data_IF_908381715156
#
_entry.id   IF_908381715156
#
_cell.length_a   1.000
_cell.length_b   1.000
_cell.length_c   1.000
_cell.angle_alpha   90.00
_cell.angle_beta   90.00
_cell.angle_gamma   90.00
#
_symmetry.space_group_name_H-M   'P 1'
#
loop_
_entity.id
_entity.type
_entity.pdbx_description
1 polymer ?
#
# COMPACT_ATOMS: atom_id res chain seq x y z
N UNK A 1 10.99 -10.00 -6.39
CA UNK A 1 9.32 -8.97 -5.55
C UNK A 1 8.54 -8.92 -6.70
N UNK A 2 8.07 -10.00 -7.86
CA UNK A 2 7.22 -9.77 -8.43
C UNK A 2 6.63 -10.70 -8.63
N UNK A 3 6.43 -11.90 -7.66
CA UNK A 3 5.64 -13.06 -7.92
C UNK A 3 4.41 -12.79 -7.02
N UNK A 4 3.11 -13.58 -7.25
CA UNK A 4 1.90 -13.55 -6.98
C UNK A 4 1.98 -13.81 -5.06
N UNK A 5 2.67 -14.13 -4.50
CA UNK A 5 3.31 -14.19 -3.23
C UNK A 5 3.79 -12.70 -2.48
N UNK A 6 4.51 -12.11 -3.37
CA UNK A 6 5.16 -10.88 -2.82
C UNK A 6 4.20 -9.50 -3.17
N UNK A 7 3.46 -8.68 -2.04
CA UNK A 7 3.03 -7.54 -2.53
C UNK A 7 4.04 -6.26 -2.58
N UNK A 8 3.89 -5.37 -3.62
CA UNK A 8 4.22 -3.78 -3.05
C UNK A 8 4.03 -3.50 -2.34
N UNK A 9 2.45 -3.48 -1.42
CA UNK A 9 2.08 -3.11 -0.20
C UNK A 9 2.19 -3.79 0.63
N UNK A 10 2.19 -4.95 0.76
CA UNK A 10 3.38 -5.78 1.97
C UNK A 10 4.54 -5.32 2.19
N UNK A 11 4.98 -4.23 1.44
CA UNK A 11 6.33 -3.37 2.08
C UNK A 11 5.78 -2.15 1.84
N UNK A 12 5.87 -1.65 3.16
CA UNK A 12 5.96 -0.60 4.21
C UNK A 12 6.44 0.74 3.32
N UNK A 13 7.49 0.81 2.38
CA UNK A 13 8.16 1.42 1.24
C UNK A 13 7.37 2.21 0.62
N UNK A 14 6.51 1.91 0.16
CA UNK A 14 5.38 2.87 -0.88
C UNK A 14 4.31 3.76 -0.53
N UNK A 15 4.03 3.16 0.75
CA UNK A 15 3.01 3.44 1.42
C UNK A 15 2.89 3.95 2.33
N UNK A 16 4.29 4.26 2.75
CA UNK A 16 4.52 4.96 4.54
C UNK A 16 5.42 6.16 4.31
N UNK A 17 4.51 7.16 4.91
CA UNK A 17 5.37 8.37 4.51
C UNK A 17 6.72 8.54 5.40
N UNK A 18 7.16 7.64 6.23
CA UNK A 18 8.30 7.92 7.03
C UNK A 18 9.17 7.32 5.55
N UNK A 19 9.24 6.32 4.79
CA UNK A 19 10.31 6.32 3.74
C UNK A 19 10.80 7.43 2.79
N UNK A 20 9.59 8.50 3.08
CA UNK A 20 9.72 9.21 2.06
C UNK A 20 10.25 10.61 2.86
N UNK A 21 10.10 10.73 3.95
CA UNK A 21 10.50 12.01 5.18
C UNK A 21 12.18 12.01 5.25
N UNK A 22 12.85 10.49 5.77
CA UNK A 22 13.97 10.47 6.27
C UNK A 22 14.89 10.45 5.15
N UNK A 23 14.61 9.93 3.79
CA UNK A 23 15.50 10.41 2.52
C UNK A 23 15.74 11.77 2.18
N UNK A 24 14.22 12.37 2.04
CA UNK A 24 13.79 14.07 1.60
C UNK A 24 14.66 14.66 2.74
N UNK A 25 14.65 14.59 3.80
CA UNK A 25 15.26 15.72 4.57
C UNK A 25 16.94 15.05 4.76
N UNK A 26 16.79 14.22 4.45
CA UNK A 26 18.86 14.26 4.24
C UNK A 26 19.35 14.13 3.02
N UNK A 27 18.82 14.59 1.97
CA UNK A 27 19.12 14.52 0.69
C UNK A 27 18.63 16.34 1.31
N UNK A 28 17.77 16.71 1.25
CA UNK A 28 17.68 18.78 1.72
C UNK A 28 19.21 19.40 2.57
N UNK A 29 19.04 18.04 3.46
CA UNK A 29 20.40 18.98 4.17
C UNK A 29 21.72 18.30 3.82
N UNK A 30 21.44 17.85 2.61
CA UNK A 30 22.84 16.91 1.91
C UNK A 30 22.83 18.29 0.67
N UNK A 31 22.05 18.85 -0.45
CA UNK A 31 22.34 18.99 -1.30
C UNK A 31 23.35 20.34 -1.18
N UNK A 32 23.55 20.43 -2.50
CA UNK A 32 24.25 21.83 -3.02
C UNK A 32 23.31 22.21 -3.13
N UNK A 33 24.00 23.69 -2.74
CA UNK A 33 23.42 24.99 -2.49
C UNK A 33 23.01 25.59 -3.79
N UNK A 34 22.19 24.78 -4.27
CA UNK A 34 21.60 25.70 -5.74
C UNK A 34 19.93 25.44 -5.55
N UNK A 35 19.32 26.51 -5.99
CA UNK A 35 17.78 26.46 -5.15
C UNK A 35 17.19 25.43 -6.13
N UNK A 36 17.45 25.14 -7.29
CA UNK A 36 16.50 24.05 -8.38
C UNK A 36 16.29 22.89 -7.62
N UNK A 37 17.28 22.55 -7.13
CA UNK A 37 17.42 20.81 -6.73
C UNK A 37 17.12 21.02 -5.19
N UNK A 38 17.10 22.08 -4.66
CA UNK A 38 16.49 22.49 -2.91
C UNK A 38 15.02 22.77 -3.52
N UNK A 39 14.34 23.56 -4.47
CA UNK A 39 12.99 23.86 -4.84
C UNK A 39 12.48 22.31 -5.05
N UNK A 40 12.89 21.44 -5.47
CA UNK A 40 12.26 20.05 -6.23
C UNK A 40 12.35 19.43 -4.71
N UNK A 41 13.35 19.21 -3.90
CA UNK A 41 13.38 18.97 -2.53
C UNK A 41 12.07 19.39 -1.58
N UNK A 42 11.83 20.14 -1.66
CA UNK A 42 11.11 21.24 -0.55
C UNK A 42 9.76 20.56 -1.11
N UNK A 43 9.60 20.78 -2.70
CA UNK A 43 7.94 20.89 -3.49
C UNK A 43 7.71 19.12 -2.77
N UNK A 44 8.00 18.02 -3.11
CA UNK A 44 8.06 16.72 -2.72
C UNK A 44 7.82 16.53 -0.87
N UNK A 45 9.06 17.28 -0.24
CA UNK A 45 8.56 17.24 0.60
C UNK A 45 7.25 17.85 1.77
N UNK A 46 7.24 18.97 1.29
CA UNK A 46 5.90 19.54 1.01
C UNK A 46 4.52 18.63 0.54
N UNK A 47 4.81 18.08 -0.09
CA UNK A 47 3.74 17.47 -1.23
C UNK A 47 3.32 16.09 -0.04
N UNK A 48 4.10 15.58 0.75
CA UNK A 48 4.31 14.31 1.76
C UNK A 48 3.55 14.95 2.75
N UNK A 49 4.15 16.28 3.41
CA UNK A 49 3.56 16.52 4.59
C UNK A 49 2.02 17.04 4.38
N UNK A 50 1.84 17.50 2.58
CA UNK A 50 0.46 17.92 2.49
C UNK A 50 -0.17 17.02 2.29
N UNK A 51 0.36 15.69 2.22
CA UNK A 51 -0.71 14.56 2.51
C UNK A 51 -0.89 14.08 3.63
N UNK A 52 0.09 13.71 4.14
CA UNK A 52 0.15 13.54 5.82
C UNK A 52 -0.81 14.11 6.58
N UNK A 53 -0.65 15.57 6.40
CA UNK A 53 -1.80 16.72 7.39
C UNK A 53 -3.18 16.73 6.77
N UNK A 54 -3.15 16.38 5.55
CA UNK A 54 -4.68 16.75 4.81
C UNK A 54 -5.45 15.83 5.14
N UNK A 55 -5.34 14.48 4.62
CA UNK A 55 -5.83 13.16 5.10
C UNK A 55 -6.12 13.02 6.77
N UNK A 56 -7.51 13.60 7.17
CA UNK A 56 -8.07 13.93 7.70
C UNK A 56 -8.35 12.94 9.55
N UNK A 57 -7.75 13.87 10.84
CA UNK A 57 -8.97 13.16 11.94
C UNK A 57 -8.21 11.91 12.35
N UNK A 58 -8.66 11.03 11.81
CA UNK A 58 -8.72 9.75 12.33
C UNK A 58 -7.45 8.34 11.83
N UNK A 59 -7.56 8.85 10.18
CA UNK A 59 -6.40 7.94 9.42
C UNK A 59 -5.10 7.45 9.75
N UNK A 60 -4.39 8.56 10.18
CA UNK A 60 -2.81 8.49 10.28
C UNK A 60 -2.59 8.94 12.06
N UNK A 61 -1.34 8.68 12.07
CA UNK A 61 -1.01 7.87 13.22
C UNK A 61 -0.39 9.60 14.07
N UNK A 62 -1.01 10.14 15.53
CA UNK A 62 -0.68 11.43 15.54
C UNK A 62 1.01 11.60 16.03
N UNK A 63 1.62 10.88 15.74
CA UNK A 63 3.06 10.90 16.28
C UNK A 63 3.67 11.25 14.99
N UNK A 64 2.89 10.77 13.59
CA UNK A 64 3.80 11.08 12.49
C UNK A 64 3.18 12.14 11.59
N UNK A 65 2.43 12.73 12.14
CA UNK A 65 2.41 14.21 12.15
C UNK A 65 3.14 15.38 12.67
N UNK A 66 3.23 14.74 14.34
CA UNK A 66 4.87 15.39 14.76
C UNK A 66 5.97 15.35 14.50
N UNK A 67 6.49 14.16 13.89
CA UNK A 67 7.74 13.64 12.92
C UNK A 67 7.59 14.63 11.84
N UNK A 68 6.89 14.59 11.08
CA UNK A 68 6.44 15.43 9.62
C UNK A 68 6.48 16.54 9.62
N UNK A 69 6.25 17.24 10.23
CA UNK A 69 6.06 18.66 11.38
C UNK A 69 7.98 19.31 11.65
N UNK A 70 7.92 18.18 12.03
CA UNK A 70 9.33 18.10 12.87
C UNK A 70 10.42 18.25 11.59
N UNK A 71 10.39 16.78 10.88
CA UNK A 71 11.36 16.54 10.01
C UNK A 71 11.30 17.69 8.98
N UNK A 72 10.07 18.49 8.40
CA UNK A 72 10.18 19.44 7.83
C UNK A 72 10.46 20.95 8.47
N UNK A 73 10.40 21.09 10.12
CA UNK A 73 11.36 22.19 10.25
C UNK A 73 12.79 22.22 10.42
N UNK A 74 13.33 21.07 10.90
CA UNK A 74 14.55 21.06 11.14
C UNK A 74 15.50 20.78 9.50
N UNK A 75 14.67 20.44 8.13
CA UNK A 75 15.09 20.71 6.84
C UNK A 75 15.19 21.61 6.80
N UNK A 76 14.53 22.99 7.24
CA UNK A 76 14.24 23.90 6.76
C UNK A 76 15.05 25.26 7.65
N UNK A 77 15.34 24.87 9.08
CA UNK A 77 16.05 25.65 10.29
C UNK A 77 17.70 24.66 9.65
N UNK A 78 17.91 23.67 9.22
CA UNK A 78 18.96 22.96 8.63
C UNK A 78 20.01 23.44 7.30
N UNK A 79 18.83 24.24 6.14
CA UNK A 79 19.19 24.57 5.32
C UNK A 79 19.59 26.05 5.65
N UNK A 80 18.29 26.93 6.24
CA UNK A 80 18.87 27.83 6.38
C UNK A 80 19.70 28.86 7.58
N UNK A 81 20.15 27.72 8.56
CA UNK A 81 21.24 28.15 9.30
C UNK A 81 22.85 27.31 9.04
N UNK A 82 22.59 26.83 7.74
CA UNK A 82 23.75 26.08 7.10
C UNK A 82 24.37 25.02 8.32
N UNK A 83 23.49 24.71 8.50
CA UNK A 83 24.35 23.87 9.73
C UNK A 83 25.51 23.05 9.63
N UNK A 84 25.68 22.01 8.13
CA UNK A 84 26.46 21.72 7.41
C UNK A 84 27.60 21.70 6.30
N UNK A 85 28.58 21.85 6.55
CA UNK A 85 29.58 21.78 5.58
C UNK A 85 30.04 20.20 4.27
N UNK A 86 30.51 20.48 3.42
CA UNK A 86 30.80 19.29 2.52
C UNK A 86 30.79 18.16 3.22
N UNK A 87 31.55 17.78 4.30
CA UNK A 87 31.73 16.57 5.14
C UNK A 87 30.45 16.24 6.17
N UNK A 88 29.80 17.30 6.43
CA UNK A 88 28.36 16.83 6.98
C UNK A 88 27.25 16.70 6.39
N UNK A 89 27.30 17.13 5.30
CA UNK A 89 26.19 16.57 4.16
C UNK A 89 26.50 14.92 3.86
N UNK A 90 27.25 14.93 3.80
CA UNK A 90 27.42 12.89 3.23
C UNK A 90 27.41 12.61 4.58
N UNK A 91 27.70 13.00 5.90
CA UNK A 91 27.39 12.46 7.32
C UNK A 91 25.48 12.43 7.07
N UNK A 92 24.84 13.56 7.22
CA UNK A 92 23.16 13.58 7.08
C UNK A 92 22.57 12.65 6.46
N UNK A 93 23.15 12.36 4.77
CA UNK A 93 23.24 11.15 4.02
C UNK A 93 22.99 10.36 4.41
N UNK A 94 24.01 9.82 5.48
CA UNK A 94 24.26 8.43 6.03
C UNK A 94 23.74 8.27 6.67
N UNK A 95 23.31 9.11 7.92
CA UNK A 95 22.67 9.19 8.93
C UNK A 95 20.88 9.21 8.68
N UNK A 96 20.17 9.60 7.55
CA UNK A 96 19.06 9.09 7.04
C UNK A 96 18.93 7.68 6.54
N UNK A 97 19.71 7.81 5.94
CA UNK A 97 19.94 5.67 5.27
C UNK A 97 20.08 4.46 6.60
N UNK A 98 20.66 5.55 7.61
CA UNK A 98 20.91 3.95 8.65
C UNK A 98 19.47 4.61 9.48
N UNK A 99 18.77 5.91 9.77
CA UNK A 99 17.27 5.84 10.17
C UNK A 99 16.12 5.00 9.12
N UNK A 100 16.67 5.20 7.61
CA UNK A 100 15.87 4.60 6.68
C UNK A 100 15.98 2.77 7.32
N UNK A 101 17.29 2.11 7.40
CA UNK A 101 17.28 1.23 7.72
C UNK A 101 16.89 0.53 9.04
N UNK A 102 17.08 1.38 10.12
CA UNK A 102 16.77 0.78 11.54
C UNK A 102 15.26 1.12 11.28
N UNK A 103 14.04 1.46 10.58
CA UNK A 103 12.83 1.80 10.74
C UNK A 103 12.24 0.25 9.80
N UNK A 104 13.18 -0.28 8.98
CA UNK A 104 12.69 -1.09 7.93
C UNK A 104 12.84 -2.29 8.62
N UNK A 105 14.23 -2.54 9.07
CA UNK A 105 14.13 -3.87 10.17
C UNK A 105 13.13 -3.77 11.41
N UNK A 106 12.79 -2.67 12.26
CA UNK A 106 12.10 -2.45 13.22
C UNK A 106 10.84 -2.92 12.46
N UNK A 107 10.16 -2.85 11.72
CA UNK A 107 8.92 -2.63 10.77
C UNK A 107 9.23 -4.54 10.09
N UNK A 108 9.83 -4.85 9.99
CA UNK A 108 10.14 -6.32 9.60
C UNK A 108 9.87 -7.02 10.48
N UNK A 109 10.67 -6.81 11.43
CA UNK A 109 10.35 -8.08 12.79
C UNK A 109 8.92 -7.38 13.65
N UNK A 110 8.22 -5.95 13.95
CA UNK A 110 7.29 -6.20 14.27
C UNK A 110 5.86 -6.83 13.28
N UNK A 111 6.13 -7.04 12.14
CA UNK A 111 5.37 -7.96 11.21
C UNK A 111 5.14 -9.33 11.60
N UNK A 112 6.31 -9.91 11.59
CA UNK A 112 6.47 -10.85 12.05
C UNK A 112 5.25 -11.96 13.27
N UNK A 113 5.06 -11.07 14.02
CA UNK A 113 3.68 -11.35 15.29
C UNK A 113 2.46 -11.31 14.54
N UNK A 114 2.62 -10.44 13.78
CA UNK A 114 0.48 -9.93 13.22
C UNK A 114 0.64 -10.49 11.86
N UNK A 115 1.62 -11.50 10.97
CA UNK A 115 1.94 -12.25 10.11
C UNK A 115 1.51 -13.77 10.52
N UNK A 116 1.92 -13.84 11.59
CA UNK A 116 1.23 -14.99 12.68
C UNK A 116 0.35 -15.25 12.85
N UNK A 117 -0.30 -13.98 13.83
CA UNK A 117 -1.57 -13.97 13.96
C UNK A 117 -2.79 -13.92 12.55
N UNK A 118 -2.42 -13.30 11.66
CA UNK A 118 -3.23 -13.50 10.74
C UNK A 118 -3.39 -15.03 9.77
N UNK A 119 -2.25 -15.38 9.84
CA UNK A 119 -2.00 -17.15 9.74
C UNK A 119 -2.82 -17.92 10.42
N UNK A 120 -2.62 -17.67 11.69
CA UNK A 120 -3.25 -18.62 12.75
C UNK A 120 -5.22 -18.18 12.63
N UNK A 121 -5.17 -17.40 12.70
CA UNK A 121 -6.71 -16.38 12.55
C UNK A 121 -7.68 -17.38 10.99
N UNK A 122 -6.52 -16.54 9.67
CA UNK A 122 -6.74 -17.95 8.79
C UNK A 122 -7.40 -19.49 8.94
N UNK A 123 -6.23 -20.02 9.38
CA UNK A 123 -6.61 -21.27 9.41
C UNK A 123 -7.71 -21.62 10.67
N UNK A 124 -7.78 -21.10 11.53
CA UNK A 124 -8.95 -21.63 12.51
C UNK A 124 -10.50 -21.43 11.78
N UNK A 125 -10.57 -20.41 10.84
CA UNK A 125 -11.61 -20.02 9.77
C UNK A 125 -11.88 -20.52 9.28
N UNK A 126 -10.87 -20.82 7.97
CA UNK A 126 -11.23 -21.37 6.72
C UNK A 126 -10.41 -23.11 6.36
N UNK A 127 -9.66 -23.61 7.99
CA UNK A 127 -9.09 -24.62 7.92
C UNK A 127 -7.21 -24.73 7.33
N UNK A 128 -6.65 -25.55 7.01
CA UNK A 128 -5.49 -25.24 6.11
C UNK A 128 -5.44 -25.36 5.15
N UNK A 129 -4.83 -24.26 4.38
CA UNK A 129 -3.83 -23.97 3.38
C UNK A 129 -4.94 -22.80 2.98
N UNK A 130 -5.55 -22.15 3.60
CA UNK A 130 -6.53 -21.06 3.61
C UNK A 130 -5.38 -19.50 3.15
N UNK A 131 -5.74 -18.71 2.29
CA UNK A 131 -4.74 -17.32 1.88
C UNK A 131 -4.78 -16.50 3.02
N UNK A 132 -3.69 -15.92 3.18
CA UNK A 132 -3.93 -14.77 4.35
C UNK A 132 -2.69 -13.88 3.71
N UNK A 133 -3.32 -12.93 4.13
CA UNK A 133 -2.56 -11.33 4.61
C UNK A 133 -1.95 -10.71 5.49
N UNK A 134 -1.06 -10.39 5.93
CA UNK A 134 -0.88 -8.46 7.14
C UNK A 134 -0.89 -7.49 5.98
N UNK A 135 -2.17 -6.73 5.57
CA UNK A 135 -1.82 -5.55 4.65
C UNK A 135 -1.37 -4.42 5.88
N UNK A 136 -0.28 -3.86 5.11
CA UNK A 136 0.29 -2.42 5.98
C UNK A 136 -1.18 -1.33 6.12
N UNK A 137 -1.01 -0.58 7.44
CA UNK A 137 -2.33 0.51 7.52
C UNK A 137 -1.57 1.65 6.75
N UNK A 138 -1.67 2.45 5.55
CA UNK A 138 -1.60 3.23 5.62
C UNK A 138 -1.48 4.72 6.17
N UNK A 139 -0.26 5.31 6.45
CA UNK A 139 -0.62 6.41 7.37
C UNK A 139 -0.42 5.82 8.83
N UNK A 140 -0.43 4.59 9.28
CA UNK A 140 -0.22 3.84 10.91
C UNK A 140 1.15 2.90 10.34
N UNK A 141 2.51 3.59 10.74
CA UNK A 141 3.36 2.24 10.80
C UNK A 141 3.02 1.43 11.80
N UNK A 142 3.37 0.16 11.63
CA UNK A 142 3.02 -0.97 12.61
C UNK A 142 1.95 -1.36 12.83
N UNK A 143 1.39 -0.90 12.30
CA UNK A 143 -0.59 -1.18 11.95
C UNK A 143 -0.64 -2.43 10.87
N UNK A 144 -1.12 -3.57 10.89
CA UNK A 144 -1.86 -4.17 9.69
C UNK A 144 -3.10 -4.91 9.81
N UNK A 145 -3.59 -4.68 9.09
CA UNK A 145 -4.97 -5.48 8.60
C UNK A 145 -5.25 -6.85 8.20
N UNK A 146 -5.34 -7.58 8.99
CA UNK A 146 -5.59 -8.83 8.48
C UNK A 146 -6.67 -9.32 7.26
N UNK A 147 -6.08 -9.65 6.40
CA UNK A 147 -7.16 -10.42 4.83
C UNK A 147 -7.27 -11.80 5.00
N UNK A 148 -8.16 -12.59 4.74
CA UNK A 148 -7.76 -13.88 4.85
C UNK A 148 -8.69 -14.70 3.44
N UNK A 149 -8.61 -15.33 3.05
CA UNK A 149 -9.29 -15.69 1.96
C UNK A 149 -9.59 -17.72 1.76
N UNK A 150 -10.51 -18.42 1.24
CA UNK A 150 -11.17 -19.54 1.11
C UNK A 150 -11.05 -19.70 -0.48
N UNK A 151 -11.30 -20.73 -0.85
CA UNK A 151 -11.71 -20.90 -2.68
C UNK A 151 -13.17 -19.96 -2.71
N UNK A 152 -13.73 -19.95 -1.76
CA UNK A 152 -15.34 -19.24 -1.61
C UNK A 152 -15.49 -17.80 -1.25
N UNK A 153 -14.35 -17.27 -0.11
CA UNK A 153 -14.86 -16.18 0.26
C UNK A 153 -13.63 -15.56 0.55
N UNK A 154 -13.83 -14.39 0.91
CA UNK A 154 -12.66 -13.58 1.35
C UNK A 154 -13.46 -12.53 2.46
N UNK A 155 -12.35 -12.29 3.93
CA UNK A 155 -12.54 -12.30 4.49
C UNK A 155 -11.72 -11.13 5.53
N UNK A 156 -12.34 -10.17 6.37
CA UNK A 156 -11.60 -9.36 7.04
C UNK A 156 -11.99 -9.51 8.35
N UNK A 157 -11.64 -9.00 9.23
CA UNK A 157 -12.56 -8.94 10.89
C UNK A 157 -13.56 -7.73 10.77
N UNK A 158 -14.66 -8.37 11.07
CA UNK A 158 -15.97 -8.22 10.80
C UNK A 158 -16.40 -7.72 9.75
N UNK A 159 -15.86 -8.24 8.34
CA UNK A 159 -16.27 -8.48 7.12
C UNK A 159 -16.14 -9.64 6.23
N UNK A 160 -16.97 -9.89 5.93
CA UNK A 160 -17.21 -11.21 4.79
C UNK A 160 -17.75 -11.24 3.46
N UNK A 161 -16.89 -11.10 2.01
CA UNK A 161 -17.39 -11.22 0.98
C UNK A 161 -17.77 -12.80 0.13
N UNK A 162 -18.79 -13.18 -0.36
CA UNK A 162 -18.27 -14.10 -1.67
C UNK A 162 -17.05 -13.35 -2.46
N UNK A 163 -16.65 -14.74 -3.52
CA UNK A 163 -15.83 -14.56 -4.32
C UNK A 163 -16.03 -14.22 -5.38
N UNK A 164 -17.54 -14.97 -5.76
CA UNK A 164 -17.78 -15.30 -7.25
C UNK A 164 -17.08 -16.48 -8.41
N UNK A 165 -15.55 -16.93 -8.14
CA UNK A 165 -15.23 -17.19 -9.07
C UNK A 165 -15.90 -18.15 -9.71
N UNK A 166 -16.55 -19.24 -9.53
CA UNK A 166 -16.73 -20.06 -9.84
C UNK A 166 -18.23 -20.08 -10.77
N UNK A 167 -18.50 -18.63 -11.05
CA UNK A 167 -19.91 -18.19 -11.60
C UNK A 167 -19.22 -18.23 -13.05
N UNK A 168 -20.23 -18.83 -14.01
CA UNK A 168 -20.09 -19.08 -15.66
C UNK A 168 -19.40 -18.28 -16.35
N UNK A 169 -20.36 -17.00 -15.84
CA UNK A 169 -19.57 -15.61 -16.76
C UNK A 169 -18.17 -15.17 -16.31
N UNK A 170 -17.70 -15.58 -15.04
CA UNK A 170 -16.43 -15.09 -14.13
C UNK A 170 -15.58 -15.76 -15.17
N UNK A 171 -15.82 -17.03 -14.83
CA UNK A 171 -14.63 -18.42 -15.62
C UNK A 171 -14.84 -17.78 -17.19
N UNK A 172 -15.54 -17.23 -17.90
CA UNK A 172 -15.68 -17.01 -18.88
C UNK A 172 -14.80 -15.69 -19.04
N UNK A 173 -15.03 -14.67 -18.44
CA UNK A 173 -14.78 -13.54 -18.80
C UNK A 173 -12.64 -13.41 -18.08
N UNK A 174 -12.88 -14.08 -17.02
CA UNK A 174 -11.17 -14.63 -17.12
C UNK A 174 -10.54 -15.57 -17.82
N UNK A 175 -10.84 -16.26 -18.41
CA UNK A 175 -10.42 -17.23 -19.50
C UNK A 175 -10.32 -16.44 -21.03
N UNK A 176 -11.08 -15.59 -21.35
CA UNK A 176 -11.33 -15.45 -22.94
C UNK A 176 -10.62 -14.04 -23.20
N UNK A 177 -10.78 -13.31 -22.00
CA UNK A 177 -10.78 -12.32 -22.47
C UNK A 177 -8.87 -11.50 -21.72
N UNK A 178 -8.41 -11.15 -22.32
CA UNK A 178 -6.96 -10.68 -21.92
C UNK A 178 -6.94 -9.47 -20.57
N UNK A 179 -7.26 -8.31 -20.34
CA UNK A 179 -8.01 -8.56 -18.98
C UNK A 179 -8.53 -9.29 -18.12
N UNK A 180 -9.02 -9.87 -18.08
CA UNK A 180 -9.66 -11.37 -17.51
C UNK A 180 -8.11 -11.93 -16.77
N UNK A 181 -7.44 -12.39 -18.03
CA UNK A 181 -6.39 -12.93 -17.69
C UNK A 181 -5.57 -12.07 -17.05
N UNK A 182 -5.41 -10.60 -17.02
CA UNK A 182 -4.28 -9.65 -16.58
C UNK A 182 -4.54 -9.55 -15.12
N UNK A 183 -5.82 -9.62 -15.06
CA UNK A 183 -6.28 -9.24 -13.42
C UNK A 183 -6.39 -10.74 -12.59
N UNK A 184 -6.66 -11.92 -13.16
CA UNK A 184 -6.49 -12.85 -12.20
C UNK A 184 -4.70 -13.36 -12.40
N UNK A 185 -4.15 -12.74 -12.47
CA UNK A 185 -2.57 -12.72 -12.80
C UNK A 185 -1.91 -12.11 -11.47
N UNK A 186 -2.85 -10.96 -11.63
CA UNK A 186 -2.22 -9.68 -10.96
C UNK A 186 -2.63 -9.79 -9.08
N UNK A 187 -4.11 -10.59 -9.65
CA UNK A 187 -4.97 -10.31 -8.09
C UNK A 187 -4.40 -11.68 -6.85
N UNK A 188 -4.22 -11.21 -6.03
CA UNK A 188 -3.82 -12.00 -4.47
C UNK A 188 -4.82 -12.86 -4.35
N UNK A 189 -5.75 -12.05 -4.03
CA UNK A 189 -7.40 -12.20 -3.70
C UNK A 189 -8.55 -12.31 -4.56
N UNK A 190 -8.29 -12.69 -5.52
CA UNK A 190 -9.57 -12.07 -6.96
C UNK A 190 -10.89 -12.71 -5.98
N UNK A 191 -11.83 -11.32 -6.66
CA UNK A 191 -13.14 -11.29 -6.21
C UNK A 191 -14.17 -10.95 -7.27
N UNK A 192 -14.87 -11.36 -7.56
CA UNK A 192 -15.70 -10.55 -8.75
C UNK A 192 -17.18 -10.41 -8.22
N UNK A 193 -18.03 -9.62 -8.83
CA UNK A 193 -19.30 -9.01 -9.30
C UNK A 193 -19.60 -9.20 -10.48
N UNK A 194 -21.12 -9.75 -10.57
CA UNK A 194 -21.54 -10.03 -12.24
C UNK A 194 -23.15 -8.88 -11.58
N UNK A 195 -22.96 -7.89 -13.14
CA UNK A 195 -24.06 -7.57 -13.41
C UNK A 195 -24.30 -6.96 -14.41
N UNK A 196 -26.04 -8.15 -14.33
CA UNK A 196 -26.76 -8.11 -15.69
C UNK A 196 -28.43 -7.10 -15.68
N UNK A 197 -28.34 -5.80 -15.03
CA UNK A 197 -29.40 -4.83 -15.37
C UNK A 197 -29.59 -4.23 -16.52
N UNK A 198 -28.03 -3.79 -17.32
CA UNK A 198 -28.13 -3.41 -18.31
C UNK A 198 -28.60 -4.55 -19.62
N UNK A 199 -28.23 -3.91 -20.93
CA UNK A 199 -28.08 -4.47 -22.26
C UNK A 199 -27.05 -5.75 -22.48
N UNK A 200 -26.15 -6.15 -21.15
CA UNK A 200 -25.48 -7.16 -21.37
C UNK A 200 -25.16 -7.39 -20.00
N UNK A 201 -23.60 -8.45 -20.34
CA UNK A 201 -23.46 -8.81 -18.92
C UNK A 201 -22.17 -8.13 -18.75
N UNK A 202 -21.87 -7.49 -17.47
CA UNK A 202 -20.78 -7.12 -17.15
C UNK A 202 -20.16 -7.63 -15.97
N UNK A 203 -18.87 -8.16 -16.00
CA UNK A 203 -17.82 -8.73 -14.76
C UNK A 203 -17.28 -7.92 -14.52
N UNK A 204 -17.23 -7.69 -12.89
CA UNK A 204 -16.37 -6.59 -12.45
C UNK A 204 -15.37 -7.53 -11.53
N UNK A 205 -14.37 -7.63 -11.87
CA UNK A 205 -12.49 -7.88 -10.96
C UNK A 205 -11.98 -7.26 -10.59
N UNK A 206 -11.86 -7.62 -9.37
CA UNK A 206 -11.35 -6.48 -8.48
C UNK A 206 -10.20 -8.08 -7.57
N UNK A 207 -9.13 -7.30 -6.85
CA UNK A 207 -8.46 -7.60 -5.82
C UNK A 207 -9.06 -7.17 -4.68
N UNK A 208 -9.33 -7.48 -3.40
CA UNK A 208 -9.90 -7.27 -1.91
C UNK A 208 -8.92 -6.15 -1.29
N UNK A 209 -7.64 -6.88 -1.85
CA UNK A 209 -6.27 -5.34 -1.15
C UNK A 209 -6.80 -4.27 -1.37
N UNK A 210 -7.23 -3.85 -3.00
CA UNK A 210 -7.70 -2.53 -3.28
C UNK A 210 -9.16 -1.51 -2.84
N UNK A 211 -9.90 -2.96 -3.42
CA UNK A 211 -11.53 -2.66 -3.72
C UNK A 211 -12.50 -3.84 -3.22
N UNK A 212 -13.07 -3.12 -2.09
CA UNK A 212 -13.50 -4.32 -1.09
C UNK A 212 -15.25 -4.38 -1.78
N UNK A 213 -16.11 -3.33 -2.27
CA UNK A 213 -17.29 -2.91 -2.98
C UNK A 213 -17.01 -2.01 -3.87
N UNK A 214 -15.47 -1.73 -4.56
CA UNK A 214 -15.52 -0.72 -5.51
C UNK A 214 -15.79 -1.32 -7.71
N UNK A 215 -16.25 -0.57 -7.98
CA UNK A 215 -16.70 -1.27 -9.17
C UNK A 215 -15.87 -0.31 -10.43
N UNK A 216 -14.95 0.62 -9.92
CA UNK A 216 -14.18 1.71 -11.17
C UNK A 216 -12.89 1.48 -9.88
N UNK A 217 -11.52 2.27 -10.81
CA UNK A 217 -10.69 2.22 -9.69
C UNK A 217 -9.66 1.68 -9.63
N UNK A 218 -8.39 1.61 -9.20
CA UNK A 218 -7.09 1.01 -8.91
C UNK A 218 -7.44 -0.38 -8.61
N UNK A 219 -7.10 -1.30 -9.19
CA UNK A 219 -7.12 -2.77 -8.79
C UNK A 219 -8.55 -3.15 -9.27
N UNK A 220 -9.76 -3.10 -10.18
CA UNK A 220 -10.19 -3.26 -10.78
C UNK A 220 -10.58 -2.76 -11.73
N UNK A 221 -11.26 -4.25 -12.65
CA UNK A 221 -11.54 -5.05 -14.39
C UNK A 221 -12.93 -4.42 -14.81
N UNK A 222 -13.35 -3.92 -15.25
CA UNK A 222 -14.65 -4.15 -15.81
C UNK A 222 -15.00 -4.92 -17.02
N UNK A 223 -15.32 -6.39 -17.30
CA UNK A 223 -15.25 -6.94 -18.62
C UNK A 223 -16.90 -7.27 -19.24
N UNK A 224 -16.61 -6.72 -19.98
CA UNK A 224 -18.31 -6.87 -20.57
C UNK A 224 -18.23 -7.87 -21.71
N UNK A 225 -19.30 -8.72 -21.30
CA UNK A 225 -19.79 -10.07 -21.86
C UNK A 225 -20.69 -9.77 -22.81
N UNK A 226 -21.22 -10.05 -24.31
CA UNK A 226 -22.16 -10.51 -24.96
C UNK A 226 -22.77 -11.60 -24.04
N UNK A 227 -24.26 -11.56 -24.27
CA UNK A 227 -24.77 -12.16 -23.62
C UNK A 227 -24.68 -13.93 -24.37
N UNK A 228 -24.63 -14.61 -23.94
CA UNK A 228 -24.63 -16.17 -24.79
C UNK A 228 -25.86 -16.09 -25.66
N UNK A 229 -25.95 -16.42 -26.79
CA UNK A 229 -26.79 -16.81 -27.72
C UNK A 229 -27.73 -18.01 -26.75
#
# INVERSE_FOLDING_TARGET
>A
PWSSRWYYADWVAIVDPVFWLAPLVALLLGERRHWRPALVGLLTLGGVAWLVLSRGGDGVAGWLRLLTLTACGLAVVGWVRHWFGVAGRRRAAGYGLLVLGLYVAANAAASVPAKAHARDAAQRRFGPGAAWAALTVIGRPFHWTPLYASADSVAEPGWAAARHLDHPAVARAVRDTPQGRAMAQFARFLMADVDSSGRGLVVYLRDARYARAAREGWGVVAVRLDRAP
#
